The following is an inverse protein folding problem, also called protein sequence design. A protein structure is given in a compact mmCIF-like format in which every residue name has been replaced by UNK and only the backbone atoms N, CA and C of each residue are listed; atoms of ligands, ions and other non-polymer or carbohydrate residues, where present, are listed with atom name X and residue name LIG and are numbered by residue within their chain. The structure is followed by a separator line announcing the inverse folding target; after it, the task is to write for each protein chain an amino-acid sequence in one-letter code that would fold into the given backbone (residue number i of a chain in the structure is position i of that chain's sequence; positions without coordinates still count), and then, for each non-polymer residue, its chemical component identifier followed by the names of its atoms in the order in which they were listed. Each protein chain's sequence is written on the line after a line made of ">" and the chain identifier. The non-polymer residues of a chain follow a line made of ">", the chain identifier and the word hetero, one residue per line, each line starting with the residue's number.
data_IF_933917017674
#
_entry.id   IF_933917017674
#
_cell.length_a   1.000
_cell.length_b   1.000
_cell.length_c   1.000
_cell.angle_alpha   90.00
_cell.angle_beta   90.00
_cell.angle_gamma   90.00
#
_symmetry.space_group_name_H-M   'P 1'
#
loop_
_entity.id
_entity.type
_entity.pdbx_description
1 polymer ?
#
# COMPACT_ATOMS: atom_id res chain seq x y z
N UNK A 1 15.62 0.74 -19.63
CA UNK A 1 16.13 -0.19 -18.09
C UNK A 1 15.22 -0.07 -16.97
N UNK A 2 14.32 -1.62 -17.49
CA UNK A 2 13.00 -1.22 -16.70
C UNK A 2 14.10 -2.43 -15.38
N UNK A 3 13.81 -1.76 -14.25
CA UNK A 3 14.36 -2.45 -12.83
C UNK A 3 13.21 -2.75 -12.50
N UNK A 4 14.16 -4.21 -12.07
CA UNK A 4 12.96 -5.18 -11.12
C UNK A 4 12.32 -4.56 -9.73
N UNK A 5 11.09 -5.10 -10.32
CA UNK A 5 10.02 -4.59 -9.05
C UNK A 5 9.74 -5.22 -7.65
N UNK A 6 10.21 -4.20 -6.65
CA UNK A 6 10.29 -4.52 -5.63
C UNK A 6 8.87 -4.91 -4.83
N UNK A 7 8.90 -6.21 -5.05
CA UNK A 7 8.00 -7.00 -3.88
C UNK A 7 7.97 -7.60 -2.70
N UNK A 8 6.88 -7.11 -1.47
CA UNK A 8 7.34 -7.90 -0.44
C UNK A 8 5.98 -8.16 -0.19
N UNK A 9 5.78 -9.14 0.32
CA UNK A 9 4.05 -9.85 1.03
C UNK A 9 4.76 -9.94 2.71
N UNK A 10 3.69 -9.62 3.61
CA UNK A 10 4.18 -10.07 4.81
C UNK A 10 3.11 -10.73 5.39
N UNK A 11 2.35 -11.84 5.44
CA UNK A 11 1.80 -12.54 6.74
C UNK A 11 1.96 -12.31 8.05
N UNK A 12 0.95 -12.10 9.30
CA UNK A 12 1.25 -11.73 10.42
C UNK A 12 -0.11 -12.04 10.90
N UNK A 13 -0.24 -11.61 12.17
CA UNK A 13 -1.06 -11.54 12.93
C UNK A 13 -1.95 -10.08 13.11
N UNK A 14 -3.02 -10.36 14.01
CA UNK A 14 -3.72 -8.79 14.48
C UNK A 14 -2.35 -8.16 15.39
N UNK A 15 -2.76 -6.95 15.51
CA UNK A 15 -2.11 -5.42 16.67
C UNK A 15 -0.26 -5.57 16.68
N UNK A 16 0.00 -5.85 15.04
CA UNK A 16 2.17 -5.90 15.43
C UNK A 16 2.60 -4.34 14.56
N UNK A 17 1.35 -4.01 14.44
CA UNK A 17 1.59 -2.39 13.68
C UNK A 17 1.68 -2.37 12.35
N UNK A 18 0.91 -2.96 11.53
CA UNK A 18 0.87 -3.23 9.91
C UNK A 18 0.34 -1.65 8.95
N UNK A 19 -0.77 -1.31 9.97
CA UNK A 19 -0.79 0.24 10.02
C UNK A 19 0.12 1.08 9.87
N UNK A 20 0.67 1.18 11.03
CA UNK A 20 2.03 2.23 11.25
C UNK A 20 2.95 1.88 10.09
N UNK A 21 3.31 1.06 9.61
CA UNK A 21 4.46 0.53 8.83
C UNK A 21 3.68 0.55 7.68
N UNK A 22 2.51 1.06 7.28
CA UNK A 22 1.84 1.55 5.56
C UNK A 22 1.83 2.68 5.40
N UNK A 23 1.42 3.44 6.56
CA UNK A 23 1.82 4.58 6.79
C UNK A 23 3.08 5.43 6.78
N UNK A 24 4.45 4.95 6.95
CA UNK A 24 6.10 5.10 7.60
C UNK A 24 6.01 4.63 5.05
N UNK A 25 5.81 3.30 5.10
CA UNK A 25 6.47 3.08 3.48
C UNK A 25 5.27 4.32 2.34
N UNK A 26 4.43 4.35 2.81
CA UNK A 26 3.85 5.69 1.71
C UNK A 26 4.66 7.15 2.26
N UNK A 27 4.55 7.91 3.41
CA UNK A 27 5.56 8.57 3.60
C UNK A 27 6.66 8.44 2.74
N UNK A 28 7.48 7.15 3.46
CA UNK A 28 9.04 7.34 2.67
C UNK A 28 9.35 7.47 1.39
N UNK A 29 8.05 6.69 0.38
CA UNK A 29 8.18 6.48 -0.94
C UNK A 29 7.98 8.34 -1.20
N UNK A 30 6.93 8.80 -0.95
CA UNK A 30 6.50 9.95 -1.61
C UNK A 30 7.41 11.20 -0.91
N UNK A 31 8.32 11.12 -0.05
CA UNK A 31 9.15 11.99 0.40
C UNK A 31 10.82 11.66 -0.33
N UNK A 32 10.79 10.40 -0.95
CA UNK A 32 12.27 10.13 -1.05
C UNK A 32 12.28 9.82 -2.55
N UNK A 33 10.98 9.53 -3.52
CA UNK A 33 10.66 9.56 -4.84
C UNK A 33 10.15 10.68 -5.53
N UNK A 34 10.43 11.41 -6.14
CA UNK A 34 9.53 12.84 -7.06
C UNK A 34 8.78 11.65 -7.81
N UNK A 35 7.67 12.84 -7.47
CA UNK A 35 6.49 12.21 -8.75
C UNK A 35 5.71 10.86 -8.61
N UNK A 36 6.37 10.34 -7.29
CA UNK A 36 5.83 8.52 -6.55
C UNK A 36 4.14 9.09 -7.07
N UNK A 37 3.34 8.07 -7.64
CA UNK A 37 2.05 7.36 -7.57
C UNK A 37 1.47 6.52 -6.95
N UNK A 38 0.96 6.01 -6.03
CA UNK A 38 0.44 5.31 -5.21
C UNK A 38 -1.02 5.13 -5.19
N UNK A 39 -1.35 3.65 -4.12
CA UNK A 39 -2.85 3.46 -4.07
C UNK A 39 -2.20 2.71 -2.94
N UNK A 40 -3.51 2.55 -2.13
CA UNK A 40 -3.51 2.36 -0.45
C UNK A 40 -4.87 1.76 -0.70
N UNK A 41 -5.15 0.18 -0.52
CA UNK A 41 -6.10 -0.75 -0.63
C UNK A 41 -6.24 -1.04 0.60
N UNK A 42 -7.59 -1.33 0.92
CA UNK A 42 -8.22 -2.11 1.72
C UNK A 42 -9.74 -2.71 1.71
N UNK A 43 -10.09 -4.10 2.30
CA UNK A 43 -11.48 -4.29 2.12
C UNK A 43 -12.71 -3.86 1.95
N UNK A 44 -12.35 -2.58 2.71
CA UNK A 44 -13.99 -1.95 2.99
C UNK A 44 -13.43 -0.18 3.64
N UNK A 45 -14.06 0.82 2.85
CA UNK A 45 -13.96 1.94 3.44
C UNK A 45 -14.01 2.44 4.30
N UNK A 46 -14.27 1.92 5.27
CA UNK A 46 -14.58 2.40 7.04
C UNK A 46 -12.83 2.04 7.22
N UNK A 47 -12.91 0.62 7.05
CA UNK A 47 -11.56 -0.08 7.48
C UNK A 47 -10.23 0.83 6.96
N UNK A 48 -10.12 1.28 5.93
CA UNK A 48 -9.25 2.16 5.22
C UNK A 48 -9.11 3.50 5.95
N UNK A 49 -9.90 4.07 5.41
CA UNK A 49 -10.01 5.89 6.36
C UNK A 49 -10.32 5.93 7.56
N UNK A 50 -10.61 4.97 8.91
CA UNK A 50 -10.30 4.70 10.45
C UNK A 50 -9.23 4.08 10.44
N UNK A 51 -8.49 3.30 9.83
CA UNK A 51 -7.36 2.26 10.04
C UNK A 51 -6.50 3.20 9.81
N UNK A 52 -5.75 2.75 8.66
CA UNK A 52 -5.02 3.08 7.41
C UNK A 52 -4.82 4.65 7.74
N UNK A 53 -5.72 4.74 6.62
CA UNK A 53 -5.64 6.71 6.29
C UNK A 53 -5.69 7.35 8.03
N UNK A 54 -6.29 6.87 8.69
CA UNK A 54 -6.16 7.57 10.65
C UNK A 54 -4.72 7.92 10.71
N UNK A 55 -3.89 6.11 10.56
CA UNK A 55 -2.77 6.67 11.31
C UNK A 55 -1.78 7.57 9.67
N UNK A 56 -1.93 6.80 8.47
CA UNK A 56 -0.92 8.10 7.58
C UNK A 56 -1.35 9.60 8.28
N UNK A 57 -2.48 9.72 8.85
CA UNK A 57 -2.65 11.32 9.19
C UNK A 57 -2.15 11.85 10.38
N UNK A 58 -2.12 10.73 11.50
CA UNK A 58 -1.28 11.32 12.84
C UNK A 58 0.65 11.06 11.76
N UNK A 59 1.04 9.95 11.50
CA UNK A 59 2.07 10.37 11.30
C UNK A 59 2.90 11.74 9.97
N UNK A 60 1.81 11.97 9.25
CA UNK A 60 2.22 12.80 8.78
C UNK A 60 1.95 14.16 9.48
N UNK A 61 1.22 14.43 10.46
CA UNK A 61 0.95 15.68 10.87
C UNK A 61 2.69 15.76 12.07
N UNK A 62 3.31 14.72 12.19
CA UNK A 62 4.48 14.54 12.50
C UNK A 62 5.47 14.36 12.74
N UNK A 63 5.34 14.34 10.96
CA UNK A 63 6.72 14.33 9.85
C UNK A 63 7.19 16.01 10.10
N UNK A 64 8.31 15.51 9.77
CA UNK A 64 9.24 17.42 9.05
C UNK A 64 9.17 17.97 8.22
N UNK A 65 8.05 17.08 7.12
CA UNK A 65 7.83 16.95 5.64
C UNK A 65 5.97 17.20 5.58
N UNK A 66 5.55 17.32 6.58
CA UNK A 66 4.22 17.65 6.84
C UNK A 66 3.70 18.40 6.07
N UNK A 67 4.47 19.85 5.78
CA UNK A 67 3.83 21.31 5.43
C UNK A 67 4.02 21.18 3.90
N UNK A 68 4.88 19.33 3.24
CA UNK A 68 4.79 19.77 1.87
C UNK A 68 3.39 18.96 1.21
N UNK A 69 2.51 18.22 2.02
CA UNK A 69 1.98 17.51 2.02
C UNK A 69 -0.07 17.92 2.24
N UNK A 70 -0.89 17.96 1.37
CA UNK A 70 -1.67 18.08 1.76
C UNK A 70 -3.02 16.52 1.66
N UNK A 71 -3.22 16.55 3.11
CA UNK A 71 -3.93 15.25 3.95
C UNK A 71 -5.20 15.45 3.54
N UNK A 72 -6.20 14.92 2.96
CA UNK A 72 -7.25 14.58 2.76
C UNK A 72 -8.15 13.30 3.38
N UNK A 73 -9.00 13.67 4.15
CA UNK A 73 -9.20 12.02 5.15
C UNK A 73 -11.74 11.80 5.01
N UNK A 74 -11.42 12.87 3.53
CA UNK A 74 -13.15 13.19 3.46
C UNK A 74 -13.75 11.60 2.89
N UNK A 75 -15.12 10.91 2.92
CA UNK A 75 -15.84 10.06 2.78
C UNK A 75 -15.77 10.68 0.92
N UNK A 76 -15.12 9.58 0.59
CA UNK A 76 -14.89 8.83 -0.77
C UNK A 76 -13.67 9.74 -1.86
N UNK A 77 -12.93 10.64 -0.87
CA UNK A 77 -11.31 10.85 -0.71
C UNK A 77 -10.66 11.05 0.12
N UNK A 78 -9.46 10.12 -0.36
CA UNK A 78 -8.68 9.42 0.41
C UNK A 78 -7.38 10.05 -0.02
N UNK A 79 -6.68 11.02 0.14
CA UNK A 79 -5.75 11.65 -0.57
C UNK A 79 -4.18 12.43 0.20
N UNK A 80 -3.59 12.25 0.22
CA UNK A 80 -2.01 12.68 0.34
C UNK A 80 -1.32 12.94 -0.69
N UNK A 81 -1.36 14.26 -1.34
CA UNK A 81 -0.80 14.81 -2.25
C UNK A 81 0.26 15.99 -2.61
N UNK A 82 1.17 16.35 -3.03
CA UNK A 82 2.09 17.24 -3.32
C UNK A 82 1.59 18.76 -3.05
N UNK A 83 1.81 19.81 -2.34
CA UNK A 83 1.67 21.15 -1.74
C UNK A 83 2.46 21.54 -3.61
N UNK A 84 1.20 22.56 -4.33
CA UNK A 84 2.10 22.79 -5.67
C UNK A 84 0.60 23.44 -6.03
N UNK A 85 1.13 23.40 -7.41
CA UNK A 85 0.19 23.25 -8.72
C UNK A 85 -0.72 22.53 -9.03
N UNK A 86 -1.92 22.22 -10.04
CA UNK A 86 -2.40 21.24 -10.01
C UNK A 86 -1.64 19.84 -10.78
N UNK A 87 -0.68 20.00 -11.87
CA UNK A 87 -0.30 19.38 -12.40
C UNK A 87 1.13 18.64 -11.31
N UNK A 88 1.54 19.12 -10.18
CA UNK A 88 2.14 18.63 -8.70
C UNK A 88 1.23 17.63 -8.07
N UNK A 89 0.33 17.90 -7.59
CA UNK A 89 -0.36 17.38 -7.11
C UNK A 89 -1.54 16.15 -7.29
N UNK A 90 -1.62 15.94 -8.84
CA UNK A 90 -1.72 15.24 -9.81
C UNK A 90 -1.22 13.61 -9.69
N UNK A 91 -0.02 14.34 -10.12
CA UNK A 91 1.56 13.55 -10.35
C UNK A 91 2.61 12.80 -9.36
N UNK A 92 1.96 13.50 -8.06
CA UNK A 92 2.76 13.13 -7.10
C UNK A 92 2.02 13.24 -5.95
N UNK A 93 1.03 11.85 -5.78
CA UNK A 93 0.27 11.60 -4.61
C UNK A 93 0.17 10.06 -4.37
N UNK A 94 -0.53 9.78 -3.11
CA UNK A 94 -1.22 8.74 -2.79
C UNK A 94 -2.88 8.65 -2.89
N UNK A 95 -3.48 7.66 -3.05
CA UNK A 95 -4.83 7.35 -3.42
C UNK A 95 -5.32 6.54 -2.11
N UNK A 96 -6.45 6.59 -1.40
CA UNK A 96 -6.88 5.60 -0.56
C UNK A 96 -8.03 5.01 -1.55
N UNK A 97 -8.08 3.86 -2.19
CA UNK A 97 -9.35 3.04 -2.68
C UNK A 97 -9.87 1.94 -2.56
N UNK A 98 -11.17 1.82 -2.36
CA UNK A 98 -11.47 0.03 -1.82
C UNK A 98 -10.91 -1.27 -2.73
N UNK A 99 -10.48 -2.34 -2.30
CA UNK A 99 -10.71 -3.42 -2.95
C UNK A 99 -11.80 -4.02 -3.38
N UNK A 100 -12.78 -3.03 -4.52
CA UNK A 100 -13.91 -3.83 -5.02
C UNK A 100 -13.62 -3.81 -6.45
N UNK A 101 -13.92 -4.84 -7.40
CA UNK A 101 -13.78 -4.66 -8.73
C UNK A 101 -13.71 -3.76 -9.32
N UNK A 102 -15.00 -3.01 -8.92
CA UNK A 102 -15.36 -1.66 -9.87
C UNK A 102 -14.60 -0.89 -10.03
N UNK A 103 -13.46 -1.02 -9.24
CA UNK A 103 -12.09 0.29 -8.97
C UNK A 103 -11.12 -0.37 -9.53
N UNK A 104 -10.96 -1.15 -10.34
CA UNK A 104 -9.72 -2.31 -11.03
C UNK A 104 -8.86 -1.43 -12.04
N UNK A 105 -10.00 -0.16 -12.75
CA UNK A 105 -9.65 0.38 -13.66
C UNK A 105 -8.72 1.45 -12.88
N UNK A 106 -9.36 1.73 -12.03
CA UNK A 106 -8.54 3.19 -11.02
C UNK A 106 -7.27 2.74 -10.60
N UNK A 107 -6.38 1.72 -10.54
CA UNK A 107 -5.15 1.20 -10.67
C UNK A 107 -4.55 0.90 -11.45
N UNK A 108 -5.31 0.66 -12.92
CA UNK A 108 -4.71 0.79 -14.28
C UNK A 108 -4.28 2.01 -14.54
N UNK A 109 -4.54 3.12 -14.22
CA UNK A 109 -4.65 4.69 -14.50
C UNK A 109 -2.99 4.80 -13.90
N UNK A 110 -2.38 4.58 -13.03
CA UNK A 110 -0.90 4.92 -11.97
C UNK A 110 0.15 4.56 -13.43
N UNK A 111 -0.08 4.44 -14.77
CA UNK A 111 1.24 4.45 -15.24
C UNK A 111 1.59 5.78 -15.65
N UNK A 112 3.21 5.51 -14.93
CA UNK A 112 4.04 6.89 -15.60
C UNK A 112 5.25 6.31 -15.63
N UNK A 113 5.96 6.52 -16.94
CA UNK A 113 6.89 6.18 -17.29
C UNK A 113 8.78 6.54 -16.36
N UNK A 114 8.17 7.85 -15.85
CA UNK A 114 9.79 8.40 -15.33
C UNK A 114 9.00 8.50 -13.78
N UNK A 115 8.30 7.85 -13.33
CA UNK A 115 7.89 7.67 -11.94
C UNK A 115 8.01 6.50 -11.16
N UNK A 116 7.75 6.29 -9.84
CA UNK A 116 7.91 5.54 -8.63
C UNK A 116 6.25 4.91 -8.68
N UNK A 117 5.21 3.81 -9.51
CA UNK A 117 4.19 3.69 -9.31
C UNK A 117 4.18 2.64 -7.86
N UNK A 118 3.34 2.72 -7.05
CA UNK A 118 3.49 1.76 -5.83
C UNK A 118 1.85 1.39 -5.22
N UNK A 119 2.00 0.25 -4.46
CA UNK A 119 0.41 -0.32 -4.50
C UNK A 119 0.94 -0.93 -3.26
N UNK A 120 -0.06 -0.60 -1.89
CA UNK A 120 0.01 -1.12 -0.75
C UNK A 120 -1.51 -1.97 -1.06
N UNK A 121 -1.49 -3.24 0.02
CA UNK A 121 -2.62 -3.72 -0.10
C UNK A 121 -2.55 -3.92 1.62
N UNK A 122 -3.66 -3.30 2.24
CA UNK A 122 -3.86 -3.81 3.55
C UNK A 122 -5.13 -5.03 3.67
N UNK A 123 -4.86 -5.53 4.48
CA UNK A 123 -5.94 -6.74 4.74
C UNK A 123 -5.60 -7.60 3.41
N UNK A 124 -4.82 -7.83 2.82
CA UNK A 124 -4.13 -8.25 1.43
C UNK A 124 -5.18 -9.55 1.12
N UNK A 125 -5.30 -10.77 1.78
CA UNK A 125 -5.88 -12.01 2.28
C UNK A 125 -7.34 -11.89 1.52
N UNK A 126 -7.86 -10.56 1.99
CA UNK A 126 -9.92 -10.66 1.46
C UNK A 126 -9.70 -9.70 0.19
N UNK A 127 -8.37 -9.62 -0.63
CA UNK A 127 -8.82 -8.46 -1.87
C UNK A 127 -8.68 -9.58 -3.29
N UNK A 128 -9.69 -9.06 -3.68
CA UNK A 128 -10.63 -10.02 -4.79
C UNK A 128 -9.31 -9.96 -6.26
N UNK A 129 -9.30 -11.21 -6.80
CA UNK A 129 -8.58 -11.28 -8.14
C UNK A 129 -8.24 -10.19 -8.46
N UNK A 130 -9.27 -9.56 -9.40
CA UNK A 130 -9.50 -8.36 -10.24
C UNK A 130 -8.45 -7.60 -9.94
N UNK A 131 -8.43 -7.11 -8.71
CA UNK A 131 -7.70 -5.77 -8.19
C UNK A 131 -5.88 -6.18 -8.44
N UNK A 132 -5.94 -7.64 -8.30
CA UNK A 132 -4.31 -7.88 -8.38
C UNK A 132 -3.82 -8.35 -9.78
N UNK A 133 -4.83 -8.56 -10.93
CA UNK A 133 -4.15 -8.31 -11.91
C UNK A 133 -4.84 -7.01 -12.70
N UNK A 134 -5.00 -6.29 -12.33
CA UNK A 134 -5.00 -4.92 -12.51
C UNK A 134 -3.91 -4.22 -11.90
N UNK A 135 -3.59 -4.54 -10.75
CA UNK A 135 -2.09 -4.09 -9.93
C UNK A 135 -0.86 -4.75 -11.04
N UNK A 136 -1.01 -5.98 -11.45
CA UNK A 136 0.57 -6.87 -12.22
C UNK A 136 0.39 -6.11 -13.45
N UNK A 137 -0.68 -5.24 -14.46
CA UNK A 137 -0.94 -4.90 -15.32
C UNK A 137 -0.35 -3.20 -15.16
N UNK A 138 -0.37 -2.79 -14.17
CA UNK A 138 -0.16 -1.23 -13.60
C UNK A 138 1.49 -1.03 -13.40
N UNK A 139 1.97 -2.30 -12.91
CA UNK A 139 3.16 -2.14 -12.39
C UNK A 139 4.50 -2.14 -13.59
N UNK A 140 4.36 -2.17 -15.05
CA UNK A 140 5.33 -2.65 -16.03
C UNK A 140 6.34 -1.14 -16.51
N UNK A 141 5.96 -0.46 -15.67
CA UNK A 141 7.20 0.97 -16.36
C UNK A 141 7.58 1.17 -14.51
N UNK A 142 8.65 2.44 -14.99
CA UNK A 142 9.58 2.75 -13.86
C UNK A 142 10.06 1.91 -12.71
N UNK A 143 10.11 2.42 -11.63
CA UNK A 143 10.32 1.37 -10.32
C UNK A 143 9.13 1.02 -9.78
N UNK A 144 8.12 -0.20 -10.57
CA UNK A 144 7.21 -0.37 -9.45
C UNK A 144 7.19 -0.69 -8.16
N UNK A 145 6.83 -0.97 -7.12
CA UNK A 145 6.71 -1.06 -6.00
C UNK A 145 5.63 -1.79 -5.62
N UNK A 146 5.95 -2.89 -4.27
CA UNK A 146 4.30 -3.72 -4.33
C UNK A 146 4.44 -4.18 -2.79
N UNK A 147 3.71 -3.78 -2.23
CA UNK A 147 3.50 -4.29 -0.28
C UNK A 147 2.34 -4.74 0.29
N UNK A 148 2.33 -6.60 0.32
CA UNK A 148 1.14 -7.04 0.73
C UNK A 148 1.28 -7.11 1.86
N UNK A 149 0.04 -6.72 3.13
CA UNK A 149 0.06 -7.21 4.08
C UNK A 149 -1.41 -7.77 4.62
N UNK A 150 -1.23 -8.81 5.08
CA UNK A 150 -2.45 -9.76 5.47
C UNK A 150 -2.39 -10.47 6.58
N UNK A 151 -3.74 -10.83 6.88
CA UNK A 151 -3.53 -12.24 8.12
C UNK A 151 -3.61 -13.47 7.09
N UNK A 152 -2.49 -14.79 7.46
CA UNK A 152 -2.94 -15.56 6.57
C UNK A 152 -4.12 -16.58 6.71
N UNK A 153 -5.43 -16.27 6.27
CA UNK A 153 -6.79 -16.63 6.81
C UNK A 153 -6.95 -17.71 5.89
N UNK A 154 -6.81 -17.57 4.72
CA UNK A 154 -6.91 -18.61 3.24
C UNK A 154 -5.74 -19.23 2.72
N UNK A 155 -6.07 -19.98 2.17
CA UNK A 155 -4.82 -21.75 1.91
C UNK A 155 -5.24 -21.09 0.23
N UNK A 156 -5.51 -19.88 -0.35
CA UNK A 156 -6.14 -19.88 -1.67
C UNK A 156 -6.12 -18.23 -2.13
N UNK A 157 -5.72 -17.98 -2.96
CA UNK A 157 -5.95 -16.64 -3.88
C UNK A 157 -4.38 -16.11 -3.85
N UNK A 158 -4.35 -14.92 -4.49
CA UNK A 158 -3.11 -14.31 -4.74
C UNK A 158 -1.82 -14.06 -4.03
N UNK A 159 -2.49 -13.59 -2.64
CA UNK A 159 -2.11 -13.34 -1.42
C UNK A 159 -1.39 -14.75 -0.70
N UNK A 160 -2.28 -15.69 -0.74
CA UNK A 160 -1.15 -17.22 -0.10
C UNK A 160 -0.11 -17.69 -1.24
N UNK A 161 -0.70 -17.77 -2.68
CA UNK A 161 0.42 -17.89 -3.76
C UNK A 161 1.87 -16.73 -3.77
N UNK A 162 1.96 -15.43 -3.01
CA UNK A 162 2.60 -14.59 -3.37
C UNK A 162 3.46 -14.70 -1.82
N UNK A 163 3.01 -15.44 -1.09
CA UNK A 163 3.41 -15.64 0.44
C UNK A 163 4.32 -17.01 0.29
N UNK A 164 3.94 -18.15 0.24
CA UNK A 164 3.97 -19.16 0.38
C UNK A 164 4.21 -20.04 -0.53
N UNK A 165 2.92 -19.83 -1.69
CA UNK A 165 3.17 -20.60 -2.81
C UNK A 165 3.91 -20.32 -4.09
N UNK A 166 3.15 -20.80 -4.84
CA UNK A 166 3.81 -20.74 -6.44
C UNK A 166 4.50 -19.57 -6.62
N UNK A 167 4.11 -18.16 -6.57
CA UNK A 167 4.87 -16.82 -6.71
C UNK A 167 5.51 -16.43 -5.51
N UNK A 168 5.80 -17.27 -4.79
CA UNK A 168 6.64 -16.82 -3.70
C UNK A 168 8.07 -16.41 -4.21
N UNK A 169 8.63 -17.00 -5.19
CA UNK A 169 10.14 -16.75 -5.34
C UNK A 169 10.00 -15.25 -6.22
N UNK A 170 9.13 -14.82 -6.50
CA UNK A 170 8.96 -13.17 -6.85
C UNK A 170 8.70 -11.96 -5.93
N UNK A 171 9.20 -12.50 -4.54
CA UNK A 171 8.59 -11.77 -3.10
C UNK A 171 9.72 -12.31 -2.41
N UNK A 172 9.83 -10.74 -2.09
CA UNK A 172 10.47 -10.59 -0.20
C UNK A 172 9.58 -10.63 0.48
N UNK A 173 9.29 -11.94 1.27
CA UNK A 173 8.65 -12.67 2.12
C UNK A 173 8.63 -12.87 3.45
N UNK A 174 8.06 -12.02 4.39
CA UNK A 174 8.15 -12.38 5.93
C UNK A 174 7.01 -13.12 6.42
N UNK A 175 6.86 -13.89 7.17
CA UNK A 175 5.97 -14.31 8.42
C UNK A 175 6.18 -13.56 10.17
N UNK A 176 5.52 -12.87 10.66
CA UNK A 176 5.17 -12.72 12.19
C UNK A 176 4.29 -13.20 12.50
N UNK A 177 4.79 -14.23 13.47
CA UNK A 177 3.80 -14.82 14.76
C UNK A 177 3.35 -13.34 15.96
N UNK A 178 2.13 -12.93 15.74
CA UNK A 178 1.88 -12.09 16.90
C UNK A 178 1.97 -12.61 18.00
N UNK A 179 1.83 -13.86 18.11
CA UNK A 179 2.19 -14.42 19.80
C UNK A 179 3.56 -14.23 19.99
N UNK A 180 4.30 -14.47 19.40
CA UNK A 180 5.87 -14.51 19.89
C UNK A 180 5.96 -12.92 19.87
N UNK A 181 5.36 -12.01 19.88
CA UNK A 181 5.87 -10.44 20.21
C UNK A 181 5.24 -10.34 21.46
N UNK A 182 4.11 -10.95 21.66
CA UNK A 182 3.59 -10.71 22.79
C UNK A 182 4.12 -11.51 23.94
N UNK A 183 4.99 -12.20 23.65
CA UNK A 183 5.70 -13.12 24.75
C UNK A 183 6.84 -12.11 25.18
N UNK A 184 7.77 -11.96 24.21
CA UNK A 184 8.97 -10.89 24.36
C UNK A 184 8.41 -9.87 25.59
N UNK A 185 6.94 -9.35 24.83
CA UNK A 185 7.04 -7.92 25.78
C UNK A 185 6.50 -8.17 26.73
N UNK A 186 6.44 -9.38 27.66
CA UNK A 186 5.74 -9.45 29.22
C UNK A 186 7.06 -9.83 29.88
N UNK A 187 8.31 -9.04 29.83
CA UNK A 187 9.39 -8.84 30.81
C UNK A 187 9.41 -7.31 31.23
#
# INVERSE_FOLDING_TARGET
>A
NSVDPIRFSTASGHGIGKSVMVAFLIKFILDTRPFSMGVVTANTSDQLRTKTWAELGKWNSLSVTKHLWNYNNSRGNLSLSRVGGKEVSTRWRCDGLTAKAENAESFQGLHAADSTPFFIFDEASGIEDPIWEARFGAGTDGEPMSFDFGNPTRKTGYFFENTVGKYRHRYITRQIDSRSVAIKNKK
#
